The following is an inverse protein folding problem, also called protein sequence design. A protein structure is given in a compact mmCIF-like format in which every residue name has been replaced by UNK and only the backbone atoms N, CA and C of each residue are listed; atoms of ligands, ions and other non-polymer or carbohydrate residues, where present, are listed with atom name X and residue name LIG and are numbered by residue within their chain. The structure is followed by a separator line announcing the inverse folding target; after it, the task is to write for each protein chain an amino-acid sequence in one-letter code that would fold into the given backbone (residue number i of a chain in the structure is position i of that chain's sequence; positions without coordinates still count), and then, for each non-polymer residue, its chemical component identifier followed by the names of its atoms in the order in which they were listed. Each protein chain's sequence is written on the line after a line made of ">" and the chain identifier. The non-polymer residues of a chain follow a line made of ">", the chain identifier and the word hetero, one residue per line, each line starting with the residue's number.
data_IF_020070580817
#
_entry.id   IF_020070580817
#
_cell.length_a   1.000
_cell.length_b   1.000
_cell.length_c   1.000
_cell.angle_alpha   90.00
_cell.angle_beta   90.00
_cell.angle_gamma   90.00
#
_symmetry.space_group_name_H-M   'P 1'
#
loop_
_entity.id
_entity.type
_entity.pdbx_description
1 polymer ?
#
# COMPACT_ATOMS: atom_id res chain seq x y z
N UNK A 1 25.14 -39.71 -0.04
CA UNK A 1 25.90 -38.31 0.52
C UNK A 1 24.79 -37.93 1.84
N UNK A 2 25.63 -38.05 2.85
CA UNK A 2 25.26 -37.71 4.39
C UNK A 2 25.55 -36.23 4.81
N UNK A 3 24.54 -35.42 4.13
CA UNK A 3 24.50 -33.97 4.82
C UNK A 3 24.45 -33.89 6.04
N UNK A 4 25.27 -33.66 6.96
CA UNK A 4 25.67 -33.68 8.22
C UNK A 4 24.95 -32.20 8.62
N UNK A 5 23.54 -32.15 8.87
CA UNK A 5 22.77 -31.22 9.38
C UNK A 5 23.69 -31.22 10.67
N UNK A 6 24.73 -29.92 10.51
CA UNK A 6 25.31 -29.38 12.17
C UNK A 6 23.74 -28.83 12.66
N UNK A 7 23.32 -29.06 13.81
CA UNK A 7 22.25 -28.25 14.36
C UNK A 7 22.39 -26.90 14.42
N UNK A 8 22.02 -25.98 13.77
CA UNK A 8 21.40 -24.84 13.84
C UNK A 8 20.77 -24.12 14.40
N UNK A 9 21.05 -23.33 15.33
CA UNK A 9 19.84 -22.75 16.08
C UNK A 9 18.44 -22.38 15.13
N UNK A 10 17.42 -23.04 15.41
CA UNK A 10 16.24 -22.80 14.97
C UNK A 10 15.04 -22.21 15.94
N UNK A 11 14.85 -20.97 15.63
CA UNK A 11 13.88 -20.41 16.50
C UNK A 11 12.42 -20.75 16.60
N UNK A 12 12.25 -21.34 18.23
CA UNK A 12 10.63 -21.33 18.22
C UNK A 12 9.29 -20.50 17.83
N UNK A 13 8.58 -20.50 17.36
CA UNK A 13 7.54 -20.07 17.02
C UNK A 13 6.83 -19.26 18.18
N UNK A 14 6.71 -19.33 19.31
CA UNK A 14 6.47 -18.73 20.98
C UNK A 14 7.98 -17.47 20.73
N UNK A 15 9.15 -18.30 21.00
CA UNK A 15 10.07 -16.98 20.93
C UNK A 15 10.25 -16.36 19.71
N UNK A 16 9.54 -16.39 18.15
CA UNK A 16 8.98 -14.71 17.08
C UNK A 16 7.84 -14.37 17.81
N UNK A 17 7.27 -14.76 18.73
CA UNK A 17 5.80 -14.32 18.92
C UNK A 17 6.22 -13.56 20.27
N UNK A 18 6.96 -13.89 21.29
CA UNK A 18 7.55 -13.05 22.19
C UNK A 18 8.71 -12.01 21.78
N UNK A 19 9.42 -12.14 20.77
CA UNK A 19 10.37 -11.30 19.90
C UNK A 19 9.39 -10.07 19.64
N UNK A 20 8.32 -9.94 18.72
CA UNK A 20 7.55 -9.40 17.82
C UNK A 20 6.60 -8.26 18.80
N UNK A 21 6.08 -9.24 19.86
CA UNK A 21 5.58 -8.52 20.71
C UNK A 21 5.97 -7.67 21.97
N UNK A 22 7.91 -7.76 21.93
CA UNK A 22 8.57 -6.52 22.66
C UNK A 22 9.15 -5.91 22.05
N UNK A 23 9.38 -6.40 20.68
CA UNK A 23 10.04 -5.29 19.45
C UNK A 23 9.09 -4.01 19.30
N UNK A 24 7.32 -4.59 19.34
CA UNK A 24 6.15 -3.30 19.16
C UNK A 24 6.16 -2.76 20.30
N UNK A 25 5.91 -3.24 21.78
CA UNK A 25 5.20 -2.82 22.86
C UNK A 25 6.72 -1.92 23.90
N UNK A 26 8.05 -2.15 23.52
CA UNK A 26 9.37 -1.66 24.45
C UNK A 26 8.90 -2.31 25.50
N UNK A 27 8.17 -3.06 25.98
CA UNK A 27 7.90 -3.25 27.30
C UNK A 27 7.95 -4.88 27.70
N UNK A 28 8.21 -5.93 28.53
CA UNK A 28 8.31 -6.71 28.41
C UNK A 28 6.78 -7.09 29.31
N UNK A 29 6.55 -6.47 30.34
CA UNK A 29 4.84 -6.53 30.82
C UNK A 29 4.18 -6.69 29.99
N UNK A 30 4.12 -5.53 29.13
CA UNK A 30 2.73 -5.54 28.46
C UNK A 30 2.82 -6.80 27.07
N UNK A 31 4.11 -6.82 26.21
CA UNK A 31 4.02 -8.12 25.95
C UNK A 31 3.72 -9.56 26.75
N UNK A 32 3.79 -9.44 27.91
CA UNK A 32 3.29 -10.39 28.67
C UNK A 32 1.67 -10.84 28.88
N UNK A 33 1.32 -9.33 28.68
CA UNK A 33 -0.09 -9.07 28.57
C UNK A 33 -0.62 -9.50 27.53
N UNK A 34 0.01 -8.92 26.77
CA UNK A 34 -0.75 -9.64 24.97
C UNK A 34 -0.66 -10.70 24.57
N UNK A 35 0.76 -11.85 25.29
CA UNK A 35 0.51 -13.06 24.99
C UNK A 35 0.36 -13.73 26.07
N UNK A 36 -0.52 -13.71 27.31
CA UNK A 36 -0.99 -14.34 28.08
C UNK A 36 -0.35 -14.93 28.58
N UNK A 37 0.84 -14.35 29.25
CA UNK A 37 1.60 -15.15 30.03
C UNK A 37 2.46 -14.19 31.37
N UNK A 38 3.36 -15.17 31.90
CA UNK A 38 4.09 -14.21 32.91
C UNK A 38 5.23 -13.43 32.60
N UNK A 39 5.48 -12.07 32.62
CA UNK A 39 6.38 -11.56 32.36
C UNK A 39 7.84 -12.07 32.55
N UNK A 40 8.21 -13.27 33.16
CA UNK A 40 9.35 -14.29 33.61
C UNK A 40 9.58 -14.92 32.15
N UNK A 41 8.30 -15.42 31.69
CA UNK A 41 8.54 -16.53 30.68
C UNK A 41 9.09 -15.55 29.24
N UNK A 42 8.37 -14.48 29.50
CA UNK A 42 8.57 -13.55 28.02
C UNK A 42 10.10 -13.55 27.97
N UNK A 43 10.72 -12.88 29.45
CA UNK A 43 11.72 -12.50 29.20
C UNK A 43 13.38 -13.79 29.29
N UNK A 44 12.42 -14.55 29.79
CA UNK A 44 13.24 -16.16 29.17
C UNK A 44 12.78 -16.84 27.52
N UNK A 45 11.91 -16.65 27.00
CA UNK A 45 11.96 -16.54 25.54
C UNK A 45 12.72 -15.96 24.74
N UNK A 46 12.92 -14.50 25.03
CA UNK A 46 14.02 -13.46 24.33
C UNK A 46 15.39 -13.80 24.58
N UNK A 47 15.77 -14.23 26.09
CA UNK A 47 16.84 -14.76 26.42
C UNK A 47 17.12 -15.74 25.61
N UNK A 48 16.37 -16.73 25.40
CA UNK A 48 16.80 -18.18 24.66
C UNK A 48 17.03 -17.80 23.08
N UNK A 49 16.60 -17.03 22.76
CA UNK A 49 16.35 -16.63 21.55
C UNK A 49 17.38 -15.94 20.90
N UNK A 50 17.94 -14.91 22.10
CA UNK A 50 19.32 -13.79 21.94
C UNK A 50 20.42 -15.35 22.18
N UNK A 51 20.37 -15.70 23.28
CA UNK A 51 21.33 -17.39 23.32
C UNK A 51 21.57 -17.99 21.99
N UNK A 52 20.26 -18.40 21.18
CA UNK A 52 20.61 -19.12 20.11
C UNK A 52 21.18 -18.93 18.60
N UNK A 53 20.78 -16.90 18.76
CA UNK A 53 21.37 -16.37 17.65
C UNK A 53 22.25 -15.67 18.31
N UNK A 54 23.30 -16.17 18.91
CA UNK A 54 24.79 -15.47 19.91
C UNK A 54 24.74 -13.87 19.53
N UNK A 55 23.42 -13.75 19.16
CA UNK A 55 23.45 -11.68 19.30
C UNK A 55 22.20 -10.95 20.23
N UNK A 56 22.44 -10.48 21.07
CA UNK A 56 21.25 -9.11 21.79
C UNK A 56 20.27 -8.61 20.58
N UNK A 57 19.06 -8.57 20.83
CA UNK A 57 17.98 -8.40 20.15
C UNK A 57 17.37 -7.02 21.21
N UNK A 58 17.75 -6.68 22.44
CA UNK A 58 16.98 -5.60 22.68
C UNK A 58 18.08 -5.41 23.80
N UNK A 59 18.54 -4.01 23.85
CA UNK A 59 19.43 -3.10 25.06
C UNK A 59 18.34 -3.09 25.94
N UNK A 60 18.84 -3.41 27.16
CA UNK A 60 18.24 -3.24 28.64
C UNK A 60 18.44 -2.16 29.30
N UNK A 61 18.02 -0.78 29.64
CA UNK A 61 18.28 0.28 30.03
C UNK A 61 17.77 -0.07 31.51
N UNK A 62 17.66 1.00 32.79
CA UNK A 62 16.24 0.57 33.47
C UNK A 62 15.20 1.29 33.37
N UNK A 63 14.85 1.81 32.30
CA UNK A 63 13.96 2.42 32.00
C UNK A 63 13.49 2.58 30.89
N UNK A 64 13.85 1.67 29.74
CA UNK A 64 13.35 1.42 28.45
C UNK A 64 14.40 0.07 28.30
N UNK A 65 13.36 -0.76 27.12
CA UNK A 65 13.87 -1.50 26.02
C UNK A 65 13.86 -1.45 25.13
N UNK A 66 14.88 -0.66 24.13
CA UNK A 66 15.52 -0.94 22.96
C UNK A 66 16.12 -2.01 21.88
N UNK A 67 15.29 -2.17 20.82
CA UNK A 67 15.67 -2.94 19.89
C UNK A 67 16.88 -2.50 19.36
N UNK A 68 17.86 -3.46 19.21
CA UNK A 68 19.24 -2.89 18.71
C UNK A 68 18.75 -3.43 17.13
N UNK A 69 20.06 -3.20 16.19
CA UNK A 69 20.08 -2.91 14.60
C UNK A 69 19.75 -4.88 14.39
N UNK A 70 20.39 -5.40 14.99
CA UNK A 70 20.00 -6.76 14.73
C UNK A 70 18.76 -7.43 14.71
N UNK A 71 17.81 -6.70 15.90
CA UNK A 71 16.29 -6.66 15.89
C UNK A 71 15.58 -6.11 14.63
N UNK A 72 16.25 -5.13 14.32
CA UNK A 72 15.36 -4.54 13.45
C UNK A 72 15.48 -4.84 12.01
N UNK A 73 17.05 -5.92 11.82
CA UNK A 73 16.72 -6.25 10.49
C UNK A 73 15.72 -7.74 10.74
N UNK A 74 16.22 -8.59 12.08
CA UNK A 74 14.94 -9.93 12.08
C UNK A 74 13.56 -9.59 11.81
N UNK A 75 12.99 -8.02 12.27
CA UNK A 75 11.58 -7.84 11.98
C UNK A 75 10.70 -8.62 10.73
N UNK A 76 11.43 -8.05 9.94
CA UNK A 76 10.49 -8.50 8.44
C UNK A 76 10.58 -9.40 8.01
N UNK A 77 11.40 -10.69 8.70
CA UNK A 77 11.19 -12.06 8.93
C UNK A 77 10.84 -12.44 9.57
N UNK A 78 11.18 -12.04 10.87
CA UNK A 78 9.78 -12.70 12.04
C UNK A 78 8.50 -12.51 11.84
N UNK A 79 7.98 -11.21 11.61
CA UNK A 79 6.88 -11.32 10.64
C UNK A 79 6.21 -12.34 9.52
N UNK A 80 7.09 -12.39 8.59
CA UNK A 80 6.85 -13.37 7.48
C UNK A 80 6.73 -14.56 7.82
N UNK A 81 7.75 -14.89 8.70
CA UNK A 81 7.09 -16.63 9.29
C UNK A 81 6.23 -16.80 10.43
N UNK A 82 5.59 -16.13 11.11
CA UNK A 82 4.72 -15.71 12.05
C UNK A 82 3.36 -15.95 10.99
N UNK A 83 3.27 -15.06 10.33
CA UNK A 83 2.15 -14.53 8.87
C UNK A 83 1.97 -16.22 8.52
N UNK A 84 2.76 -17.39 7.89
CA UNK A 84 2.69 -18.47 7.27
C UNK A 84 2.73 -19.43 8.44
N UNK A 85 3.01 -19.31 9.07
CA UNK A 85 2.42 -20.02 10.85
C UNK A 85 1.23 -20.37 10.27
N UNK A 86 0.01 -18.89 10.82
CA UNK A 86 -0.82 -17.84 11.17
C UNK A 86 -2.12 -18.69 10.03
N UNK A 87 -1.33 -18.87 8.57
CA UNK A 87 -2.16 -18.84 7.06
C UNK A 87 -2.32 -20.34 7.42
N UNK A 88 -0.71 -21.24 7.93
CA UNK A 88 -1.24 -22.78 7.94
C UNK A 88 -2.20 -23.19 8.98
N UNK A 89 -2.46 -22.38 10.27
CA UNK A 89 -3.48 -22.61 11.25
C UNK A 89 -4.74 -22.17 10.66
N UNK A 90 -5.25 -21.80 9.41
CA UNK A 90 -6.19 -20.97 8.73
C UNK A 90 -6.42 -21.60 7.61
N UNK A 91 -5.88 -21.88 6.93
CA UNK A 91 -5.41 -22.62 5.61
C UNK A 91 -6.21 -23.67 4.97
N UNK A 92 -6.10 -24.23 6.34
CA UNK A 92 -6.78 -25.80 6.38
C UNK A 92 -8.49 -25.84 6.61
N UNK A 93 -8.44 -24.37 7.47
CA UNK A 93 -10.11 -24.04 7.53
C UNK A 93 -10.69 -23.68 6.44
N UNK A 94 -9.65 -22.36 5.56
CA UNK A 94 -10.22 -21.78 4.91
C UNK A 94 -10.22 -22.52 3.38
N UNK A 95 -9.82 -23.41 3.43
CA UNK A 95 -10.39 -24.65 1.69
C UNK A 95 -12.06 -25.05 1.87
N UNK A 96 -12.57 -24.81 2.69
CA UNK A 96 -13.71 -25.31 3.06
C UNK A 96 -14.67 -24.29 3.13
N UNK A 97 -14.65 -22.30 3.77
CA UNK A 97 -15.60 -22.01 4.13
C UNK A 97 -14.91 -20.74 4.16
N UNK A 98 -15.06 -19.39 3.39
CA UNK A 98 -15.23 -18.20 3.51
C UNK A 98 -15.90 -17.20 4.69
N UNK A 99 -16.12 -18.57 5.57
CA UNK A 99 -16.77 -18.19 7.12
C UNK A 99 -15.24 -17.54 8.16
N UNK A 100 -14.43 -17.65 7.75
CA UNK A 100 -12.99 -16.91 8.67
C UNK A 100 -11.52 -16.28 7.77
N UNK A 101 -11.85 -15.79 7.57
CA UNK A 101 -9.89 -15.28 7.06
C UNK A 101 -9.71 -13.41 7.23
N UNK A 102 -8.44 -13.61 6.74
CA UNK A 102 -8.07 -11.95 6.41
C UNK A 102 -7.94 -12.26 4.91
N UNK A 103 -7.70 -10.95 4.50
CA UNK A 103 -6.95 -10.60 3.45
C UNK A 103 -6.37 -8.98 3.43
N UNK A 104 -5.08 -8.93 2.88
CA UNK A 104 -4.65 -7.69 3.21
C UNK A 104 -3.75 -7.64 1.86
N UNK A 105 -3.75 -6.35 1.39
CA UNK A 105 -3.63 -5.69 0.21
C UNK A 105 -2.37 -4.34 0.31
N UNK A 106 -1.61 -3.95 -0.03
CA UNK A 106 -0.80 -2.94 -1.10
C UNK A 106 -1.40 -1.74 -1.60
N UNK A 107 -1.73 -0.73 -1.02
CA UNK A 107 -2.13 0.29 -1.78
C UNK A 107 -2.09 1.46 -1.89
N UNK A 108 -1.80 2.55 -2.59
CA UNK A 108 -1.57 3.82 -2.35
C UNK A 108 -2.47 4.66 -2.05
N UNK A 109 -2.30 5.67 -1.14
CA UNK A 109 -3.98 6.48 -0.23
C UNK A 109 -4.74 6.97 -1.44
N UNK A 110 -4.26 7.62 -2.90
CA UNK A 110 -5.20 7.42 -3.82
C UNK A 110 -5.88 6.84 -4.54
N UNK A 111 -5.40 5.62 -4.90
CA UNK A 111 -6.39 4.65 -5.04
C UNK A 111 -7.14 3.96 -4.31
N UNK A 112 -6.90 4.30 -2.64
CA UNK A 112 -7.67 3.23 -2.02
C UNK A 112 -9.01 4.58 -1.55
N UNK A 113 -9.17 5.78 -1.68
CA UNK A 113 -9.96 6.46 -1.75
C UNK A 113 -11.51 6.28 -2.85
N UNK A 114 -10.88 5.92 -4.12
CA UNK A 114 -12.21 5.53 -4.42
C UNK A 114 -12.55 4.10 -5.06
N UNK A 115 -11.53 3.52 -4.76
CA UNK A 115 -11.23 2.04 -5.15
C UNK A 115 -12.25 0.92 -4.08
N UNK A 116 -11.73 1.38 -2.67
CA UNK A 116 -12.43 0.38 -1.74
C UNK A 116 -13.71 0.59 -1.36
N UNK A 117 -13.79 1.70 -1.08
CA UNK A 117 -15.29 2.16 0.18
C UNK A 117 -16.78 1.26 -0.42
N UNK A 118 -16.51 1.18 -2.20
CA UNK A 118 -17.88 0.10 -2.02
C UNK A 118 -17.30 -1.20 -2.08
N UNK A 119 -16.49 -1.69 -2.77
CA UNK A 119 -15.66 -3.10 -2.71
C UNK A 119 -15.65 -3.43 -1.21
N UNK A 120 -15.24 -3.18 -0.52
CA UNK A 120 -14.55 -3.19 0.91
C UNK A 120 -16.29 -3.58 1.86
N UNK A 121 -17.15 -2.68 1.50
CA UNK A 121 -18.86 -2.57 1.40
C UNK A 121 -19.00 -3.96 1.01
N UNK A 122 -19.57 -4.27 -0.18
CA UNK A 122 -20.46 -5.35 -0.66
C UNK A 122 -19.37 -6.37 -0.12
N UNK A 123 -18.30 -6.80 0.21
CA UNK A 123 -17.59 -7.82 -0.02
C UNK A 123 -18.07 -8.05 1.64
N UNK A 124 -17.44 -6.98 2.55
CA UNK A 124 -17.77 -7.55 4.22
C UNK A 124 -19.68 -7.95 4.16
N UNK A 125 -20.37 -7.36 3.70
CA UNK A 125 -22.15 -7.89 3.46
C UNK A 125 -22.26 -9.61 3.12
N UNK A 126 -21.18 -9.97 2.01
CA UNK A 126 -20.97 -10.91 1.41
C UNK A 126 -20.17 -12.18 2.52
N UNK A 127 -19.27 -11.24 3.42
CA UNK A 127 -17.97 -12.38 3.76
C UNK A 127 -18.31 -11.69 5.44
N UNK A 128 -18.78 -11.55 6.69
CA UNK A 128 -18.99 -10.37 7.47
C UNK A 128 -17.68 -10.98 8.40
N UNK A 129 -17.30 -12.38 7.98
CA UNK A 129 -16.47 -12.98 9.04
C UNK A 129 -14.72 -12.97 8.57
N UNK A 130 -14.58 -12.43 7.18
CA UNK A 130 -13.15 -11.85 6.48
C UNK A 130 -13.28 -10.70 7.11
N UNK A 131 -11.75 -10.61 7.69
CA UNK A 131 -11.26 -9.05 8.18
C UNK A 131 -10.57 -8.51 6.69
N UNK A 132 -10.85 -7.46 6.47
CA UNK A 132 -10.00 -6.72 5.08
C UNK A 132 -8.66 -5.69 5.59
N UNK A 133 -7.52 -5.79 5.62
CA UNK A 133 -6.48 -5.18 5.81
C UNK A 133 -5.83 -4.32 4.98
N UNK A 134 -6.02 -3.34 4.66
CA UNK A 134 -5.77 -1.46 3.84
C UNK A 134 -4.28 -1.56 4.72
N UNK A 135 -3.01 -1.83 3.69
CA UNK A 135 -2.13 -1.57 4.24
C UNK A 135 -1.45 -0.15 3.04
N UNK A 136 -1.83 0.99 3.58
CA UNK A 136 -1.76 2.32 2.28
C UNK A 136 -0.21 2.57 2.70
N UNK A 137 0.77 2.87 1.42
CA UNK A 137 2.17 2.61 1.32
C UNK A 137 2.45 3.82 0.15
N UNK A 138 3.81 4.51 0.36
CA UNK A 138 4.09 5.11 -0.41
C UNK A 138 4.59 4.26 -1.81
N UNK A 139 4.20 5.51 -2.98
CA UNK A 139 4.38 4.55 -4.63
C UNK A 139 5.97 3.38 -4.30
N UNK A 140 6.83 4.04 -3.48
CA UNK A 140 8.21 3.22 -3.47
C UNK A 140 8.53 2.44 -2.82
N UNK A 141 7.28 2.15 -1.73
CA UNK A 141 6.97 1.23 -1.09
C UNK A 141 6.00 -0.13 -1.43
N UNK A 142 5.41 0.38 -2.81
CA UNK A 142 4.45 -0.08 -3.16
C UNK A 142 4.72 -2.06 -3.41
N UNK A 143 5.59 -2.21 -4.23
CA UNK A 143 6.53 -3.21 -4.60
C UNK A 143 7.52 -4.20 -3.41
N UNK A 144 7.98 -3.92 -2.87
CA UNK A 144 8.51 -4.26 -1.99
C UNK A 144 7.95 -5.13 -0.93
N UNK A 145 6.49 -4.33 -0.69
CA UNK A 145 5.23 -5.09 0.34
C UNK A 145 4.65 -6.21 -0.31
N UNK A 146 4.98 -6.06 -1.58
CA UNK A 146 4.41 -7.68 -2.21
C UNK A 146 5.14 -8.48 -2.20
N UNK A 147 6.58 -8.42 -2.76
CA UNK A 147 7.83 -9.19 -2.93
C UNK A 147 8.04 -9.63 -1.23
N UNK A 148 8.16 -8.78 -0.42
CA UNK A 148 8.48 -9.02 0.99
C UNK A 148 7.04 -10.21 1.71
N UNK A 149 6.20 -10.17 0.85
CA UNK A 149 4.78 -11.13 1.31
C UNK A 149 4.39 -10.33 2.58
N UNK A 150 4.17 -9.18 2.86
CA UNK A 150 3.90 -8.63 3.71
C UNK A 150 2.18 -8.07 3.81
N UNK A 151 2.06 -8.20 2.27
CA UNK A 151 0.34 -8.67 1.38
C UNK A 151 0.10 -9.43 0.97
N UNK A 152 -1.25 -10.06 0.46
CA UNK A 152 -1.64 -10.64 -0.68
C UNK A 152 -1.27 -10.52 -1.74
N UNK A 153 -1.82 -9.39 -1.96
CA UNK A 153 -1.42 -8.46 -2.96
C UNK A 153 -1.11 -6.98 -2.98
N UNK A 154 -1.26 -6.18 -4.09
CA UNK A 154 -1.40 -5.21 -4.15
C UNK A 154 -2.47 -4.42 -5.46
N UNK A 155 -2.41 -3.08 -5.22
CA UNK A 155 -3.72 -2.38 -6.29
C UNK A 155 -2.72 -1.48 -6.47
N UNK A 156 -2.53 -1.63 -7.89
CA UNK A 156 -1.14 -0.18 -7.57
C UNK A 156 -0.85 0.18 -9.58
N UNK A 157 -0.39 1.06 -9.65
CA UNK A 157 0.13 1.38 -11.43
C UNK A 157 1.82 1.09 -11.55
N UNK A 158 2.04 0.00 -11.57
CA UNK A 158 3.88 -0.46 -11.82
C UNK A 158 3.97 -0.06 -13.15
N UNK A 159 4.87 1.39 -12.65
CA UNK A 159 5.20 1.62 -14.36
C UNK A 159 6.30 0.42 -15.01
N UNK A 160 6.99 -0.39 -14.27
CA UNK A 160 7.83 -0.80 -14.74
C UNK A 160 7.59 -2.50 -13.95
N UNK A 161 7.17 -3.38 -14.24
CA UNK A 161 6.73 -4.22 -13.15
C UNK A 161 7.83 -5.41 -13.56
N UNK A 162 8.76 -5.42 -12.57
CA UNK A 162 9.63 -6.61 -12.46
C UNK A 162 9.59 -8.03 -13.30
N UNK A 163 10.27 -9.10 -13.18
CA UNK A 163 9.79 -10.07 -13.86
C UNK A 163 9.59 -11.29 -12.71
N UNK A 164 9.22 -10.58 -11.08
CA UNK A 164 8.93 -11.25 -10.10
C UNK A 164 7.36 -11.03 -9.85
N UNK A 165 6.80 -10.02 -10.37
CA UNK A 165 5.83 -9.65 -10.01
C UNK A 165 4.87 -10.30 -11.16
N UNK A 166 3.72 -10.53 -11.25
CA UNK A 166 2.53 -10.76 -12.08
C UNK A 166 1.34 -9.33 -12.23
N UNK A 167 0.84 -9.10 -13.15
CA UNK A 167 0.37 -7.72 -12.98
C UNK A 167 -1.14 -7.76 -14.10
N UNK A 168 -2.53 -7.92 -13.05
CA UNK A 168 -4.05 -7.87 -13.93
C UNK A 168 -4.52 -6.95 -13.72
N UNK A 169 -4.58 -6.35 -15.30
CA UNK A 169 -5.44 -4.80 -15.00
C UNK A 169 -6.81 -5.11 -14.56
N UNK A 170 -7.65 -3.83 -13.69
CA UNK A 170 -8.31 -3.46 -13.29
C UNK A 170 -9.23 -2.79 -14.28
N UNK A 171 -8.48 -1.90 -14.42
CA UNK A 171 -9.41 -0.64 -15.41
C UNK A 171 -8.35 0.49 -15.61
N UNK A 172 -8.22 1.21 -16.51
CA UNK A 172 -7.76 2.28 -17.29
C UNK A 172 -8.37 3.99 -17.12
N UNK A 173 -7.44 4.37 -16.43
CA UNK A 173 -7.36 6.41 -16.26
C UNK A 173 -6.65 6.99 -16.99
N UNK A 174 -7.35 8.02 -16.97
CA UNK A 174 -6.70 9.11 -17.74
C UNK A 174 -6.44 10.60 -17.08
N UNK A 175 -5.01 11.28 -17.38
CA UNK A 175 -4.37 12.47 -16.50
C UNK A 175 -5.74 13.38 -16.74
N UNK A 176 -6.19 14.45 -16.36
CA UNK A 176 -6.95 15.38 -16.23
C UNK A 176 -6.68 16.80 -15.72
N UNK A 177 -7.27 17.72 -16.57
CA UNK A 177 -7.64 18.85 -15.47
C UNK A 177 -8.27 18.94 -14.55
N UNK A 178 -7.79 19.62 -14.05
CA UNK A 178 -9.26 19.69 -12.43
C UNK A 178 -9.17 21.64 -12.29
N UNK A 179 -10.12 21.88 -12.53
CA UNK A 179 -10.01 23.45 -12.11
C UNK A 179 -11.16 23.93 -11.92
N UNK A 180 -11.72 25.32 -10.98
CA UNK A 180 -12.46 25.63 -10.67
C UNK A 180 -14.23 26.05 -12.12
N UNK A 181 -14.91 25.70 -12.10
CA UNK A 181 -16.21 26.21 -12.68
C UNK A 181 -15.79 27.40 -13.31
N UNK A 182 -15.17 28.54 -12.57
CA UNK A 182 -15.22 29.53 -12.98
C UNK A 182 -13.98 30.25 -14.26
N UNK A 183 -13.04 29.01 -14.49
CA UNK A 183 -12.08 28.98 -14.53
C UNK A 183 -12.09 29.37 -16.54
N UNK A 184 -11.25 29.70 -17.72
CA UNK A 184 -11.53 29.81 -18.20
C UNK A 184 -11.53 28.36 -19.29
N UNK A 185 -10.34 27.52 -19.22
CA UNK A 185 -10.89 26.22 -19.37
C UNK A 185 -12.05 25.46 -19.05
N UNK A 186 -12.61 25.41 -18.29
CA UNK A 186 -13.86 24.77 -17.54
C UNK A 186 -15.25 24.68 -18.75
N UNK A 187 -14.72 25.54 -19.22
CA UNK A 187 -16.30 26.09 -20.35
C UNK A 187 -15.79 24.89 -21.70
N UNK A 188 -14.77 25.09 -21.73
CA UNK A 188 -14.09 23.96 -22.81
C UNK A 188 -13.90 22.59 -23.52
N UNK A 189 -14.96 22.82 -24.74
CA UNK A 189 -15.74 21.24 -25.08
C UNK A 189 -14.24 19.85 -24.46
N UNK A 190 -13.02 20.94 -25.06
CA UNK A 190 -12.08 20.05 -25.00
C UNK A 190 -10.44 20.05 -24.74
N UNK A 191 -9.86 20.03 -23.73
CA UNK A 191 -8.58 20.74 -23.33
C UNK A 191 -7.20 19.93 -23.50
N UNK A 192 -6.47 20.24 -24.22
CA UNK A 192 -4.67 20.43 -24.86
C UNK A 192 -3.77 20.48 -23.92
N UNK A 193 -3.25 19.40 -23.95
CA UNK A 193 -1.88 20.03 -22.93
C UNK A 193 -1.41 21.41 -23.47
N UNK A 194 -1.15 21.86 -24.99
CA UNK A 194 -0.93 22.95 -25.23
C UNK A 194 -2.03 24.29 -24.72
N UNK A 195 -3.02 23.74 -24.34
CA UNK A 195 -3.84 25.05 -23.62
C UNK A 195 -3.92 24.94 -21.99
N UNK A 196 -2.78 24.73 -21.62
CA UNK A 196 -2.46 24.84 -20.39
C UNK A 196 -1.46 25.80 -19.43
N UNK A 197 -0.73 26.11 -21.22
CA UNK A 197 0.39 27.39 -21.16
C UNK A 197 0.12 28.99 -20.49
N UNK A 198 0.94 29.32 -19.34
CA UNK A 198 0.45 30.58 -19.05
C UNK A 198 -1.00 30.38 -18.07
N UNK A 199 -1.56 29.22 -17.55
CA UNK A 199 -2.19 28.87 -16.30
C UNK A 199 -1.20 28.65 -15.36
N UNK A 200 -1.58 28.89 -13.82
CA UNK A 200 -0.87 28.21 -12.53
C UNK A 200 -1.36 27.08 -12.27
N UNK A 201 -0.38 26.20 -12.38
CA UNK A 201 -0.89 24.72 -12.25
C UNK A 201 -0.23 24.19 -10.65
N UNK A 202 -0.91 23.75 -10.14
CA UNK A 202 -0.78 22.74 -9.10
C UNK A 202 -0.41 21.89 -9.54
N UNK A 203 0.55 20.58 -9.08
CA UNK A 203 1.08 19.21 -8.99
C UNK A 203 1.42 18.36 -8.01
N UNK A 204 1.72 17.05 -8.13
CA UNK A 204 2.81 16.88 -7.21
C UNK A 204 3.73 16.89 -7.39
N UNK A 205 5.13 16.51 -6.49
CA UNK A 205 6.30 17.00 -6.05
C UNK A 205 7.00 15.98 -7.07
N UNK A 206 8.43 16.50 -7.60
CA UNK A 206 9.21 15.13 -8.37
C UNK A 206 9.25 13.85 -7.33
N UNK A 207 9.16 12.57 -7.92
CA UNK A 207 9.71 11.36 -7.35
C UNK A 207 8.04 10.73 -7.21
N UNK A 208 6.57 11.48 -7.33
CA UNK A 208 5.18 10.96 -6.78
C UNK A 208 5.03 11.03 -8.32
N UNK A 209 4.59 9.13 -8.03
CA UNK A 209 4.07 8.97 -9.25
C UNK A 209 3.71 9.21 -10.23
N UNK A 210 2.54 9.71 -10.32
CA UNK A 210 2.73 10.64 -11.91
C UNK A 210 3.06 11.82 -11.97
N UNK A 211 3.79 12.33 -11.73
CA UNK A 211 4.94 13.44 -11.78
C UNK A 211 5.62 13.19 -13.00
N UNK A 212 6.15 11.96 -13.36
CA UNK A 212 6.70 11.75 -14.59
C UNK A 212 6.38 11.67 -16.03
N UNK A 213 4.65 11.28 -15.76
CA UNK A 213 4.38 11.18 -16.84
C UNK A 213 3.55 12.75 -16.67
N UNK A 214 3.10 13.17 -15.94
CA UNK A 214 2.85 14.88 -16.07
C UNK A 214 4.14 16.18 -17.13
N UNK A 215 4.94 15.90 -16.19
CA UNK A 215 6.45 16.41 -17.05
C UNK A 215 6.85 15.56 -18.54
N UNK A 216 6.44 14.73 -18.70
CA UNK A 216 6.97 13.83 -19.90
C UNK A 216 6.33 14.62 -20.99
N UNK A 217 4.79 14.61 -20.79
CA UNK A 217 3.82 14.84 -21.53
C UNK A 217 3.55 16.11 -21.68
N UNK A 218 4.07 16.64 -20.58
CA UNK A 218 4.13 18.25 -21.33
C UNK A 218 5.13 18.50 -22.09
N UNK A 219 6.41 18.12 -21.94
CA UNK A 219 7.37 18.67 -22.66
C UNK A 219 6.92 17.77 -24.14
N UNK A 220 6.53 16.58 -24.43
CA UNK A 220 6.22 16.13 -26.14
C UNK A 220 5.46 17.06 -26.45
N UNK A 221 4.59 17.64 -25.52
CA UNK A 221 3.46 18.86 -26.14
C UNK A 221 3.88 20.10 -26.55
N UNK A 222 5.60 20.43 -26.27
CA UNK A 222 6.02 21.46 -26.20
C UNK A 222 5.55 22.64 -25.28
N UNK A 223 4.92 22.17 -24.07
CA UNK A 223 4.33 22.95 -22.69
C UNK A 223 5.52 23.37 -21.68
N UNK A 224 5.66 24.48 -21.17
CA UNK A 224 6.30 25.08 -20.39
C UNK A 224 5.11 24.92 -19.42
N UNK A 225 4.67 24.13 -18.44
CA UNK A 225 3.87 24.36 -17.18
C UNK A 225 4.13 25.06 -15.92
N UNK A 226 3.48 25.99 -15.95
CA UNK A 226 3.21 27.28 -14.73
C UNK A 226 3.10 26.65 -13.81
N UNK A 227 4.04 25.67 -12.80
CA UNK A 227 4.01 24.80 -11.17
C UNK A 227 4.05 25.90 -10.41
N UNK A 228 3.27 26.54 -10.05
CA UNK A 228 2.89 27.48 -8.88
C UNK A 228 2.72 26.90 -7.40
N UNK A 229 2.35 25.43 -7.41
CA UNK A 229 2.59 24.90 -5.73
C UNK A 229 2.79 23.05 -6.26
N UNK A 230 3.23 22.94 -5.58
CA UNK A 230 4.13 21.56 -5.52
C UNK A 230 3.48 20.65 -3.61
N UNK A 231 3.02 19.76 -4.19
CA UNK A 231 2.06 18.94 -3.25
C UNK A 231 2.44 17.53 -3.06
N UNK A 232 2.49 16.59 -1.78
CA UNK A 232 3.01 15.42 -1.79
C UNK A 232 1.48 14.60 -1.78
N UNK A 233 0.33 15.10 -2.20
CA UNK A 233 -1.05 13.98 -1.91
C UNK A 233 -1.49 15.17 -2.78
N UNK A 234 -2.58 14.25 -3.77
CA UNK A 234 -3.68 14.92 -4.24
C UNK A 234 -4.53 15.36 -4.34
N UNK A 235 -4.92 14.96 -2.84
CA UNK A 235 -6.21 15.31 -1.85
C UNK A 235 -5.55 16.81 -1.39
N UNK A 236 -4.55 17.23 -1.16
CA UNK A 236 -4.19 18.52 -1.05
C UNK A 236 -4.41 19.30 -2.48
N UNK A 237 -4.11 19.33 -3.64
CA UNK A 237 -3.91 19.70 -5.24
C UNK A 237 -5.68 19.84 -4.71
N UNK A 238 -6.52 19.26 -4.75
CA UNK A 238 -7.91 18.91 -4.86
C UNK A 238 -8.55 20.82 -3.97
N UNK A 239 -8.31 20.55 -3.08
CA UNK A 239 -8.41 21.53 -2.16
C UNK A 239 -7.77 23.20 -2.39
N UNK A 240 -6.31 22.99 -2.83
CA UNK A 240 -5.72 24.25 -3.31
C UNK A 240 -6.29 24.73 -4.27
N UNK A 241 -7.01 23.95 -5.45
CA UNK A 241 -7.46 24.32 -6.83
C UNK A 241 -8.92 24.78 -6.17
N UNK A 242 -9.96 24.11 -5.28
CA UNK A 242 -11.13 24.11 -4.97
C UNK A 242 -11.06 26.01 -4.71
N UNK A 243 -10.01 26.05 -3.70
CA UNK A 243 -9.49 27.29 -3.04
C UNK A 243 -8.74 28.39 -4.39
N UNK A 244 -9.12 28.49 -5.16
CA UNK A 244 -8.68 29.26 -6.53
C UNK A 244 -6.88 29.13 -7.12
N UNK A 245 -6.21 28.62 -6.10
CA UNK A 245 -5.10 28.96 -5.81
C UNK A 245 -4.38 28.52 -7.52
N UNK A 246 -5.01 27.47 -8.35
CA UNK A 246 -4.60 27.02 -9.67
C UNK A 246 -5.65 26.16 -10.05
N UNK A 247 -5.28 25.60 -10.89
CA UNK A 247 -5.64 24.10 -12.31
C UNK A 247 -4.93 22.76 -11.63
N UNK A 248 -5.32 21.99 -11.08
CA UNK A 248 -4.32 20.58 -10.97
C UNK A 248 -3.99 19.77 -12.06
N UNK A 249 -3.34 18.72 -12.47
CA UNK A 249 -3.08 17.93 -13.11
C UNK A 249 -3.18 16.75 -12.36
N UNK A 250 -3.72 15.91 -12.61
CA UNK A 250 -4.36 14.64 -11.84
C UNK A 250 -5.06 13.19 -12.37
N UNK A 251 -4.89 12.01 -11.57
CA UNK A 251 -5.96 11.36 -12.55
C UNK A 251 -7.29 11.44 -12.14
N UNK A 252 -8.02 11.17 -13.34
CA UNK A 252 -9.38 12.03 -13.33
C UNK A 252 -10.23 11.08 -12.64
N UNK A 253 -10.02 9.70 -12.53
CA UNK A 253 -10.97 9.04 -11.43
C UNK A 253 -11.03 9.20 -10.16
N UNK A 254 -9.35 9.47 -9.63
CA UNK A 254 -9.59 10.51 -7.99
C UNK A 254 -10.25 11.77 -8.21
N UNK A 255 -9.74 12.73 -9.54
CA UNK A 255 -10.83 13.72 -8.90
C UNK A 255 -12.26 13.70 -8.95
N UNK A 256 -12.55 12.55 -9.75
CA UNK A 256 -14.38 12.50 -9.58
C UNK A 256 -14.78 11.70 -8.59
N UNK A 257 -13.72 10.59 -7.79
CA UNK A 257 -13.72 10.59 -6.69
C UNK A 257 -14.23 11.72 -5.64
N UNK A 258 -13.68 12.75 -5.59
CA UNK A 258 -13.69 13.68 -4.63
C UNK A 258 -14.94 14.51 -4.82
N UNK A 259 -15.98 14.44 -5.60
CA UNK A 259 -16.89 15.00 -5.79
C UNK A 259 -17.46 16.57 -5.27
N UNK A 260 -16.39 17.12 -5.63
CA UNK A 260 -16.32 18.91 -5.48
C UNK A 260 -17.41 18.93 -6.31
N UNK A 261 -18.88 19.92 -6.24
CA UNK A 261 -19.23 20.52 -7.25
C UNK A 261 -18.99 22.23 -7.63
N UNK A 262 -18.05 22.52 -6.81
CA UNK A 262 -16.82 23.55 -7.65
C UNK A 262 -16.27 23.24 -8.45
N UNK A 263 -16.01 22.36 -9.09
CA UNK A 263 -14.95 21.56 -9.78
C UNK A 263 -15.12 21.28 -11.27
N UNK A 264 -14.26 21.22 -12.10
CA UNK A 264 -14.58 20.36 -13.76
C UNK A 264 -13.96 20.13 -13.53
N UNK A 265 -13.66 18.67 -13.97
CA UNK A 265 -12.60 17.77 -14.91
C UNK A 265 -12.44 18.04 -16.04
N UNK A 266 -11.55 17.67 -17.12
CA UNK A 266 -11.55 17.87 -18.35
C UNK A 266 -10.17 16.75 -18.19
N UNK A 267 -10.27 15.48 -19.19
CA UNK A 267 -9.84 14.54 -19.49
C UNK A 267 -8.34 15.35 -20.90
N UNK A 268 -7.14 15.36 -20.31
CA UNK A 268 -6.45 16.33 -21.38
C UNK A 268 -5.99 15.31 -22.48
N UNK A 269 -6.17 16.07 -23.39
CA UNK A 269 -6.12 15.13 -24.96
C UNK A 269 -5.04 15.69 -25.76
N UNK A 270 -4.48 15.49 -26.67
CA UNK A 270 -2.98 15.91 -27.47
C UNK A 270 -1.94 15.28 -26.83
N UNK A 271 -1.38 14.86 -26.30
CA UNK A 271 -1.92 12.95 -26.43
C UNK A 271 -2.86 13.02 -25.19
N UNK A 272 -4.08 11.81 -25.44
CA UNK A 272 -4.80 11.82 -24.01
C UNK A 272 -4.03 10.82 -23.64
N UNK A 273 -3.24 11.10 -22.31
CA UNK A 273 -2.58 9.80 -21.71
C UNK A 273 -3.30 9.14 -20.82
N UNK A 274 -3.25 7.93 -20.66
CA UNK A 274 -3.60 7.16 -20.23
C UNK A 274 -2.72 5.67 -19.27
N UNK A 275 -3.17 5.61 -17.60
CA UNK A 275 -2.28 4.73 -17.07
C UNK A 275 -3.53 3.29 -16.37
N UNK A 276 -2.69 2.51 -16.37
CA UNK A 276 -3.29 1.36 -15.66
C UNK A 276 -3.36 0.65 -14.51
N UNK A 277 -4.62 0.72 -14.07
CA UNK A 277 -4.74 0.43 -12.78
C UNK A 277 -4.84 -1.30 -12.68
N UNK A 278 -4.09 -1.52 -11.88
CA UNK A 278 -3.89 -3.30 -11.32
C UNK A 278 -3.62 -3.66 -10.64
N UNK A 279 -4.25 -5.36 -10.12
CA UNK A 279 -3.84 -5.90 -9.02
C UNK A 279 -2.75 -6.32 -9.38
N UNK A 280 -1.71 -6.57 -8.62
CA UNK A 280 -0.13 -6.81 -8.37
C UNK A 280 -0.31 -8.10 -7.57
N UNK A 281 0.32 -9.17 -7.89
CA UNK A 281 0.83 -10.03 -7.43
C UNK A 281 2.52 -10.59 -7.27
N UNK A 282 2.90 -11.61 -5.92
CA UNK A 282 4.08 -11.99 -6.66
C UNK A 282 4.09 -13.08 -7.40
N UNK A 283 5.03 -13.23 -8.19
CA UNK A 283 4.62 -14.49 -9.39
C UNK A 283 5.24 -15.85 -8.44
N UNK A 284 4.61 -16.76 -8.89
CA UNK A 284 4.40 -18.07 -7.99
C UNK A 284 3.84 -18.21 -6.90
N UNK A 285 2.86 -17.36 -6.38
CA UNK A 285 2.45 -17.15 -5.01
C UNK A 285 1.04 -17.29 -5.70
N UNK A 286 0.22 -18.48 -4.94
CA UNK A 286 -0.68 -18.56 -4.62
C UNK A 286 -1.81 -17.63 -3.77
N UNK A 287 -2.65 -16.63 -4.29
CA UNK A 287 -3.49 -16.07 -3.53
C UNK A 287 -4.97 -17.22 -2.62
N UNK A 288 -4.96 -16.83 -1.45
CA UNK A 288 -5.93 -17.22 -0.84
C UNK A 288 -7.37 -16.64 -1.48
N UNK A 289 -8.04 -18.19 -0.78
CA UNK A 289 -9.36 -18.13 -1.43
C UNK A 289 -10.64 -16.53 -0.56
N UNK A 290 -9.98 -15.78 0.28
CA UNK A 290 -10.45 -14.67 1.09
C UNK A 290 -9.72 -13.42 -0.49
N UNK A 291 -8.46 -13.23 -0.60
CA UNK A 291 -7.77 -12.12 -1.31
C UNK A 291 -8.78 -12.23 -2.79
N UNK A 292 -8.74 -13.85 -3.17
CA UNK A 292 -9.47 -13.84 -4.82
C UNK A 292 -10.89 -13.36 -4.79
N UNK A 293 -11.67 -13.96 -3.81
CA UNK A 293 -12.95 -13.19 -3.51
C UNK A 293 -13.35 -12.02 -3.55
N UNK A 294 -12.18 -11.23 -2.71
CA UNK A 294 -12.23 -9.92 -2.53
C UNK A 294 -11.79 -8.99 -3.75
N UNK A 295 -10.96 -9.59 -4.56
CA UNK A 295 -10.41 -9.41 -6.19
C UNK A 295 -11.87 -9.16 -7.12
N UNK A 296 -12.48 -10.08 -6.91
CA UNK A 296 -14.11 -10.29 -7.62
C UNK A 296 -14.53 -9.24 -7.07
N UNK A 297 -14.74 -8.95 -5.91
CA UNK A 297 -15.48 -7.91 -5.31
C UNK A 297 -15.30 -6.80 -5.94
N UNK A 298 -13.76 -6.42 -5.83
CA UNK A 298 -13.42 -4.83 -6.50
C UNK A 298 -14.20 -5.10 -7.92
N UNK A 299 -13.81 -6.05 -8.68
CA UNK A 299 -13.76 -6.16 -10.07
C UNK A 299 -15.68 -5.54 -10.64
N UNK A 300 -16.05 -6.22 -9.58
CA UNK A 300 -17.92 -5.58 -9.61
C UNK A 300 -17.98 -4.47 -9.23
N UNK A 301 -16.98 -4.09 -8.14
CA UNK A 301 -17.43 -2.37 -7.92
C UNK A 301 -16.83 -1.39 -8.78
N UNK A 302 -16.32 -1.66 -9.97
CA UNK A 302 -15.68 -0.96 -10.88
C UNK A 302 -16.62 -0.66 -12.51
#
# INVERSE_FOLDING_TARGET
>A
MNENFSPTFSPTIRQLRAFLAVHQLRKLSAAAQRLFVTQSAVSMLIRQLEDGLGTRLFDRTTRSLKPTAAANEMLSTAERILRDVDSLSTGFRELATLERGRVSMAITPTLATFLLPDAIRSFSEEHPKVRVMVNDCAPDQFISRILGEHVDFGIGTPERPGAEVEVQRLMRDHLALVCRNDHPLAKARVVRWTDLGGYPIITVRPGYGVRPLIDGTAADAGVSLDVVNEVSFLSTAIWMTASGMGASIMPGAFARAANDPSLVIKVLSAPRVSRDISVVTKRGHSLSVAARAFIDALKRSL
#
